data_IF_070117516734
#
_entry.id   IF_070117516734
#
_cell.length_a   1.000
_cell.length_b   1.000
_cell.length_c   1.000
_cell.angle_alpha   90.00
_cell.angle_beta   90.00
_cell.angle_gamma   90.00
#
_symmetry.space_group_name_H-M   'P 1'
#
loop_
_entity.id
_entity.type
_entity.pdbx_description
1 polymer ?
#
# COMPACT_ATOMS: atom_id res chain seq x y z
N UNK A 1 -12.76 38.51 -19.21
CA UNK A 1 -11.82 39.10 -20.24
C UNK A 1 -12.60 38.89 -21.52
N UNK A 2 -12.95 39.18 -22.43
CA UNK A 2 -13.21 39.31 -23.80
C UNK A 2 -12.68 38.33 -24.48
N UNK A 3 -12.57 36.99 -25.20
CA UNK A 3 -12.07 36.09 -25.70
C UNK A 3 -10.95 36.40 -26.62
N UNK A 4 -11.22 37.67 -27.54
CA UNK A 4 -9.65 38.41 -28.04
C UNK A 4 -8.24 38.71 -27.26
N UNK A 5 -9.15 38.77 -26.23
CA UNK A 5 -7.67 39.75 -24.98
C UNK A 5 -7.11 38.02 -24.32
N UNK A 6 -7.36 37.58 -24.33
CA UNK A 6 -6.82 36.25 -23.31
C UNK A 6 -5.65 35.40 -23.71
N UNK A 7 -5.51 35.86 -24.79
CA UNK A 7 -3.64 35.82 -25.70
C UNK A 7 -2.74 36.10 -26.00
N UNK A 8 -2.43 36.66 -25.36
CA UNK A 8 -0.95 37.88 -25.88
C UNK A 8 0.01 37.44 -26.82
N UNK A 9 0.12 37.04 -27.69
CA UNK A 9 1.34 36.35 -28.45
C UNK A 9 2.31 37.25 -28.21
N UNK A 10 3.06 38.26 -27.78
CA UNK A 10 4.04 38.85 -27.51
C UNK A 10 4.82 38.54 -26.47
N UNK A 11 3.49 38.16 -24.97
CA UNK A 11 3.63 37.62 -23.72
C UNK A 11 3.85 36.44 -24.35
N UNK A 12 3.32 35.58 -24.86
CA UNK A 12 3.21 34.23 -24.78
C UNK A 12 4.77 33.73 -26.01
N UNK A 13 5.44 34.02 -26.29
CA UNK A 13 7.00 34.36 -26.86
C UNK A 13 7.49 34.74 -26.06
N UNK A 14 7.59 35.49 -24.78
CA UNK A 14 8.19 35.67 -23.95
C UNK A 14 8.53 34.63 -22.72
N UNK A 15 8.05 33.45 -22.99
CA UNK A 15 7.86 32.73 -21.55
C UNK A 15 8.80 31.58 -21.98
N UNK A 16 9.90 31.73 -21.04
CA UNK A 16 10.62 31.02 -21.97
C UNK A 16 11.05 29.74 -20.68
N UNK A 17 9.83 29.75 -19.58
CA UNK A 17 10.09 28.37 -19.12
C UNK A 17 8.65 27.90 -19.29
N UNK A 18 8.59 26.39 -19.34
CA UNK A 18 7.14 25.60 -19.67
C UNK A 18 7.30 24.93 -17.67
N UNK A 19 5.72 24.68 -17.33
CA UNK A 19 5.86 23.87 -16.01
C UNK A 19 6.81 22.82 -16.23
N UNK A 20 6.84 22.00 -17.51
CA UNK A 20 7.87 20.83 -16.86
C UNK A 20 9.35 21.21 -17.28
N UNK A 21 9.48 22.46 -17.76
CA UNK A 21 10.93 22.50 -18.07
C UNK A 21 11.55 23.34 -17.01
N UNK A 22 12.70 22.88 -16.12
CA UNK A 22 12.65 23.56 -14.92
C UNK A 22 13.41 24.37 -15.68
N UNK A 23 13.86 26.33 -14.59
CA UNK A 23 14.32 27.43 -15.18
C UNK A 23 15.77 27.12 -15.18
N UNK A 24 15.99 27.27 -17.02
CA UNK A 24 17.70 27.60 -17.57
C UNK A 24 18.68 26.81 -16.90
N UNK A 25 18.99 25.31 -17.89
CA UNK A 25 20.44 25.38 -17.86
C UNK A 25 21.35 24.61 -16.79
N UNK A 26 20.80 24.47 -15.43
CA UNK A 26 21.29 23.59 -15.40
C UNK A 26 20.55 22.35 -14.76
N UNK A 27 21.07 21.30 -15.44
CA UNK A 27 20.32 19.89 -15.04
C UNK A 27 20.92 19.92 -13.46
N UNK A 28 19.99 19.45 -13.02
CA UNK A 28 20.54 18.74 -11.70
C UNK A 28 21.37 17.74 -11.58
N UNK A 29 22.63 17.91 -11.94
CA UNK A 29 24.06 17.24 -12.11
C UNK A 29 23.99 15.99 -10.30
N UNK A 30 22.81 15.39 -10.98
CA UNK A 30 22.79 14.17 -10.02
C UNK A 30 23.89 13.23 -9.75
N UNK A 31 24.90 13.56 -8.81
CA UNK A 31 26.29 13.02 -8.52
C UNK A 31 25.65 11.70 -7.94
N UNK A 32 25.88 10.81 -8.65
CA UNK A 32 25.86 8.98 -8.10
C UNK A 32 27.32 9.37 -7.36
N UNK A 33 27.14 9.17 -5.62
CA UNK A 33 28.70 8.88 -5.29
C UNK A 33 28.95 7.46 -6.26
N UNK A 34 30.43 7.34 -6.76
CA UNK A 34 30.12 6.35 -7.55
C UNK A 34 30.90 5.15 -6.93
N UNK A 35 30.90 5.19 -5.44
CA UNK A 35 31.41 4.18 -4.76
C UNK A 35 30.08 4.04 -3.71
N UNK A 36 29.35 3.25 -3.82
CA UNK A 36 28.52 2.92 -2.82
C UNK A 36 29.04 1.49 -2.27
N UNK A 37 29.91 1.49 -1.06
CA UNK A 37 30.29 -0.12 -0.82
C UNK A 37 29.05 -1.08 -0.85
N UNK A 38 29.13 -2.05 -1.94
CA UNK A 38 28.26 -2.80 -2.05
C UNK A 38 28.47 -3.72 -0.89
N UNK A 39 26.99 -3.20 -0.17
CA UNK A 39 27.11 -4.09 1.30
C UNK A 39 26.62 -5.02 0.79
N UNK A 40 28.08 -6.31 0.89
CA UNK A 40 28.17 -7.51 0.69
C UNK A 40 27.07 -8.93 1.50
N UNK A 41 25.77 -7.96 2.28
CA UNK A 41 24.92 -8.58 2.84
C UNK A 41 24.05 -9.04 1.74
N UNK A 42 23.83 -10.41 1.88
CA UNK A 42 22.41 -10.84 0.64
C UNK A 42 21.49 -9.88 1.26
N UNK A 43 20.75 -9.48 -0.30
CA UNK A 43 19.85 -8.44 0.17
C UNK A 43 18.57 -9.22 0.86
N UNK A 44 17.70 -8.74 2.41
CA UNK A 44 17.27 -9.24 3.06
C UNK A 44 15.96 -9.56 1.95
N UNK A 45 15.66 -11.05 1.97
CA UNK A 45 14.70 -11.97 1.06
C UNK A 45 13.66 -11.49 1.81
N UNK A 46 12.53 -10.60 1.01
CA UNK A 46 10.79 -10.57 0.79
C UNK A 46 10.53 -11.77 1.54
N UNK A 47 10.37 -11.78 3.05
CA UNK A 47 9.55 -12.81 3.62
C UNK A 47 8.48 -12.34 3.40
N UNK A 48 7.50 -13.96 3.35
CA UNK A 48 6.25 -13.85 2.88
C UNK A 48 5.05 -12.89 4.11
N UNK A 49 5.21 -11.63 3.84
CA UNK A 49 3.92 -11.47 5.08
C UNK A 49 2.60 -11.95 4.77
N UNK A 50 1.92 -12.62 5.73
CA UNK A 50 0.70 -13.05 6.03
C UNK A 50 -0.26 -12.01 5.58
N UNK A 51 -1.21 -12.34 4.22
CA UNK A 51 -2.35 -11.54 4.00
C UNK A 51 -3.22 -11.53 4.86
N UNK A 52 -3.55 -10.43 5.31
CA UNK A 52 -4.68 -9.77 6.14
C UNK A 52 -5.97 -10.33 6.01
N UNK A 53 -7.17 -10.80 6.24
CA UNK A 53 -8.37 -11.35 6.25
C UNK A 53 -8.96 -10.28 5.07
N UNK A 54 -9.84 -10.95 4.30
CA UNK A 54 -10.51 -9.87 3.16
C UNK A 54 -11.47 -9.94 3.58
N UNK A 55 -12.13 -8.74 2.89
CA UNK A 55 -13.58 -8.14 3.38
C UNK A 55 -14.08 -8.15 2.53
N UNK A 56 -15.43 -8.64 2.17
CA UNK A 56 -16.18 -8.43 1.01
C UNK A 56 -17.12 -7.43 0.95
N UNK A 57 -17.91 -6.75 -0.23
CA UNK A 57 -18.63 -5.49 -0.43
C UNK A 57 -19.82 -6.18 0.47
N UNK A 58 -20.76 -7.52 0.73
CA UNK A 58 -21.46 -8.10 1.14
C UNK A 58 -22.10 -7.86 2.58
N UNK A 59 -20.25 -7.73 3.37
CA UNK A 59 -20.08 -7.45 4.35
C UNK A 59 -20.56 -6.19 5.18
N UNK A 60 -20.07 -5.55 3.90
CA UNK A 60 -20.53 -3.87 4.49
C UNK A 60 -21.76 -3.43 4.35
N UNK A 61 -22.26 -4.38 3.11
CA UNK A 61 -24.05 -4.11 3.13
C UNK A 61 -24.51 -4.42 4.35
N UNK A 62 -24.13 -5.74 4.75
CA UNK A 62 -24.88 -6.15 6.10
C UNK A 62 -24.31 -5.76 7.17
N UNK A 63 -23.20 -4.68 7.76
CA UNK A 63 -22.80 -4.36 9.06
C UNK A 63 -22.51 -2.98 8.49
N UNK A 64 -22.57 -2.23 7.67
CA UNK A 64 -22.62 -0.60 7.55
C UNK A 64 -21.34 -0.11 7.09
N UNK A 65 -21.17 0.76 6.44
CA UNK A 65 -19.77 1.85 6.35
C UNK A 65 -19.32 2.51 7.22
N UNK A 66 -17.86 2.42 7.50
CA UNK A 66 -17.67 3.43 8.48
C UNK A 66 -17.53 4.86 7.94
N UNK A 67 -17.74 6.32 8.41
CA UNK A 67 -17.24 7.42 8.04
C UNK A 67 -15.78 7.54 8.54
N UNK A 68 -14.92 8.36 7.31
CA UNK A 68 -14.06 8.47 7.46
C UNK A 68 -12.54 7.44 7.40
N UNK A 69 -13.07 6.23 6.34
CA UNK A 69 -12.28 5.25 5.83
C UNK A 69 -12.27 5.27 4.28
N UNK A 70 -11.32 5.45 3.98
CA UNK A 70 -11.16 5.99 2.41
C UNK A 70 -11.74 4.96 1.63
N UNK A 71 -11.74 3.48 1.77
CA UNK A 71 -12.21 2.80 0.37
C UNK A 71 -14.24 2.33 1.16
N UNK A 72 -14.30 2.70 2.22
CA UNK A 72 -15.52 2.58 2.38
C UNK A 72 -16.83 3.85 1.93
N UNK A 73 -15.80 5.10 1.76
CA UNK A 73 -16.65 6.46 0.96
C UNK A 73 -16.30 5.67 -0.58
N UNK A 74 -15.37 5.45 -0.72
CA UNK A 74 -14.88 4.87 -2.49
C UNK A 74 -16.41 3.85 -2.58
N UNK A 75 -16.65 2.98 -2.03
CA UNK A 75 -17.72 2.17 -2.14
C UNK A 75 -19.28 2.64 -1.68
N UNK A 76 -19.27 3.63 -1.07
CA UNK A 76 -20.64 4.64 -0.86
C UNK A 76 -20.80 5.26 -2.32
N UNK A 77 -19.65 5.88 -2.83
CA UNK A 77 -19.58 7.25 -3.90
C UNK A 77 -19.93 5.87 -5.32
N UNK A 78 -19.36 4.88 -5.34
CA UNK A 78 -19.45 4.13 -6.65
C UNK A 78 -19.82 3.10 -6.90
N UNK A 79 -20.29 2.53 -5.69
CA UNK A 79 -21.01 0.98 -5.53
C UNK A 79 -19.78 -0.35 -5.59
N UNK A 80 -19.12 -0.08 -5.64
CA UNK A 80 -18.10 -1.38 -5.62
C UNK A 80 -16.77 -0.99 -4.78
N UNK A 81 -15.89 -1.87 -4.46
CA UNK A 81 -14.68 -2.03 -3.97
C UNK A 81 -13.77 -1.31 -4.82
N UNK A 82 -12.99 -0.58 -4.39
CA UNK A 82 -11.56 0.52 -4.93
C UNK A 82 -10.53 -0.47 -4.87
N UNK A 83 -10.23 -0.80 -6.38
CA UNK A 83 -8.52 -1.37 -6.69
C UNK A 83 -7.50 -0.71 -5.81
N UNK A 84 -6.86 -1.15 -4.77
CA UNK A 84 -5.66 -1.01 -4.30
C UNK A 84 -6.28 -0.06 -3.23
N UNK A 85 -7.44 0.57 -2.95
CA UNK A 85 -7.80 1.09 -2.04
C UNK A 85 -7.94 0.09 -0.92
N UNK A 86 -7.69 0.44 0.36
CA UNK A 86 -7.45 -0.07 1.76
C UNK A 86 -8.30 0.72 2.61
N UNK A 87 -9.10 -0.73 3.24
CA UNK A 87 -9.65 0.23 4.76
C UNK A 87 -8.62 0.20 5.86
N UNK A 88 -9.32 1.20 6.51
CA UNK A 88 -8.55 1.79 7.59
C UNK A 88 -8.63 0.84 8.86
N UNK A 89 -7.71 0.56 9.84
CA UNK A 89 -7.30 -0.65 10.91
C UNK A 89 -8.58 -0.03 11.70
N UNK A 90 -8.89 0.75 11.90
CA UNK A 90 -10.14 0.99 12.45
C UNK A 90 -11.45 0.16 11.90
N UNK A 91 -11.85 0.91 10.92
CA UNK A 91 -12.68 0.11 10.15
C UNK A 91 -12.49 -1.49 9.70
N UNK A 92 -11.38 -2.24 9.92
CA UNK A 92 -11.16 -3.49 9.65
C UNK A 92 -11.64 -4.04 11.11
N UNK A 93 -10.84 -4.11 11.93
CA UNK A 93 -11.12 -3.98 13.42
C UNK A 93 -12.58 -4.02 13.98
N UNK A 94 -13.08 -3.10 13.49
CA UNK A 94 -14.49 -3.02 13.70
C UNK A 94 -15.40 -4.41 13.14
N UNK A 95 -15.24 -4.26 11.83
CA UNK A 95 -15.81 -5.21 10.83
C UNK A 95 -15.32 -7.05 10.99
N UNK A 96 -14.11 -7.24 11.99
CA UNK A 96 -13.60 -8.06 12.25
C UNK A 96 -14.74 -8.70 13.41
N UNK A 97 -15.13 -7.76 14.37
CA UNK A 97 -16.10 -8.18 15.62
C UNK A 97 -17.51 -7.89 15.24
N UNK A 98 -18.15 -7.49 13.91
CA UNK A 98 -19.20 -7.42 13.43
C UNK A 98 -19.05 -9.25 13.14
N UNK A 99 -18.21 -9.23 12.34
CA UNK A 99 -18.02 -10.81 11.81
C UNK A 99 -17.94 -11.76 12.87
N UNK A 100 -17.35 -11.70 13.86
CA UNK A 100 -17.10 -12.87 15.16
C UNK A 100 -18.19 -13.00 16.06
N UNK A 101 -19.42 -12.38 15.74
CA UNK A 101 -20.64 -12.57 16.12
C UNK A 101 -21.54 -13.76 15.26
N UNK A 102 -21.24 -13.96 14.17
CA UNK A 102 -21.88 -14.73 13.20
C UNK A 102 -21.08 -16.14 12.97
N UNK A 103 -21.50 -17.27 13.05
CA UNK A 103 -20.97 -18.51 12.95
C UNK A 103 -20.12 -18.67 11.67
N UNK A 104 -20.66 -17.92 10.17
CA UNK A 104 -20.07 -17.37 8.88
C UNK A 104 -18.75 -17.22 9.38
N UNK A 105 -19.11 -15.82 10.07
CA UNK A 105 -17.61 -15.31 10.28
C UNK A 105 -16.33 -15.22 10.99
N UNK A 106 -17.16 -16.51 12.28
CA UNK A 106 -16.29 -16.72 12.97
C UNK A 106 -15.35 -17.86 12.35
N UNK A 107 -15.79 -19.01 11.57
CA UNK A 107 -15.28 -20.01 10.94
C UNK A 107 -14.34 -19.15 9.36
N UNK A 108 -14.36 -17.97 8.83
CA UNK A 108 -13.35 -17.35 8.29
C UNK A 108 -12.54 -16.56 9.01
N UNK A 109 -12.64 -16.04 10.27
CA UNK A 109 -11.51 -15.48 11.26
C UNK A 109 -10.69 -16.59 11.96
N UNK A 110 -10.86 -17.69 11.81
CA UNK A 110 -10.49 -19.04 12.09
C UNK A 110 -9.75 -19.79 10.93
N UNK A 111 -10.02 -19.50 9.99
CA UNK A 111 -9.16 -19.93 8.96
C UNK A 111 -8.28 -18.84 8.49
N UNK A 112 -7.96 -17.27 8.95
CA UNK A 112 -7.21 -16.48 8.50
C UNK A 112 -6.19 -16.43 9.79
N UNK A 113 -6.66 -17.18 10.59
CA UNK A 113 -5.83 -17.11 12.36
C UNK A 113 -5.16 -18.33 11.90
N UNK A 114 -5.31 -19.61 11.48
CA UNK A 114 -4.53 -20.64 10.99
C UNK A 114 -3.34 -20.65 9.81
N UNK A 115 -3.69 -19.69 9.42
CA UNK A 115 -3.05 -19.44 8.06
C UNK A 115 -1.92 -18.56 8.31
N UNK A 116 -2.23 -17.24 9.56
CA UNK A 116 -1.22 -16.29 10.23
C UNK A 116 -0.14 -17.20 10.53
N UNK A 117 -0.92 -17.91 11.63
CA UNK A 117 -0.24 -19.03 12.27
C UNK A 117 1.06 -19.97 11.57
N UNK A 118 0.37 -20.71 10.33
CA UNK A 118 1.59 -21.51 9.80
C UNK A 118 2.39 -20.70 9.95
N UNK A 119 2.51 -19.05 9.22
CA UNK A 119 3.17 -18.40 7.98
C UNK A 119 4.46 -18.17 9.30
N UNK A 120 3.88 -17.58 10.04
CA UNK A 120 4.57 -17.28 11.43
C UNK A 120 5.56 -18.22 11.96
N UNK A 121 4.68 -19.67 12.36
CA UNK A 121 5.99 -20.70 12.74
C UNK A 121 6.56 -21.18 11.76
N UNK A 122 6.54 -21.15 10.01
CA UNK A 122 7.49 -21.26 9.15
C UNK A 122 8.43 -20.53 9.56
N UNK A 123 8.37 -19.02 9.74
CA UNK A 123 9.73 -18.17 9.63
C UNK A 123 10.34 -18.18 10.95
N UNK A 124 9.86 -18.80 12.20
CA UNK A 124 10.35 -19.20 13.14
C UNK A 124 10.95 -20.58 12.77
N UNK A 125 10.99 -21.19 12.89
CA UNK A 125 11.59 -22.48 12.53
C UNK A 125 12.65 -22.48 11.08
N UNK A 126 12.23 -21.52 9.93
CA UNK A 126 13.35 -20.81 9.06
C UNK A 126 14.64 -20.18 9.87
N UNK A 127 14.20 -19.41 10.51
CA UNK A 127 15.38 -18.44 11.71
C UNK A 127 15.54 -19.30 12.50
N UNK A 128 15.37 -20.15 12.80
CA UNK A 128 15.96 -21.77 14.12
C UNK A 128 17.03 -22.27 13.51
N UNK A 129 16.44 -23.02 12.25
CA UNK A 129 17.85 -23.40 11.13
C UNK A 129 18.70 -22.47 10.75
N UNK A 130 18.81 -21.12 10.69
CA UNK A 130 19.74 -20.25 10.13
C UNK A 130 20.59 -20.13 11.35
N UNK A 131 20.30 -20.24 12.68
CA UNK A 131 20.98 -19.90 14.00
C UNK A 131 21.86 -21.05 14.30
N UNK A 132 21.24 -22.43 13.81
CA UNK A 132 22.12 -23.62 13.94
C UNK A 132 23.15 -23.86 12.66
N UNK A 133 22.86 -23.38 11.77
CA UNK A 133 23.94 -23.79 10.81
C UNK A 133 25.92 -22.99 11.36
N UNK A 134 26.40 -24.10 11.88
CA UNK A 134 27.57 -23.65 12.50
C UNK A 134 28.61 -23.09 11.20
N UNK A 135 29.12 -22.69 11.20
CA UNK A 135 30.18 -21.76 9.80
C UNK A 135 31.21 -22.81 10.17
N UNK A 136 30.83 -23.64 9.29
CA UNK A 136 31.97 -24.68 9.21
C UNK A 136 33.42 -24.12 8.63
N UNK A 137 34.37 -23.88 9.58
CA UNK A 137 36.13 -23.58 8.95
C UNK A 137 36.33 -24.37 8.04
#
# INVERSE_FOLDING_TARGET
RPIENRWDAEVASKIQVAPWKSRASREPEVRFAESVPKDERPAPQLKHIPRKMKLFMGDFLQHGLIVNCRSCDHMERHGRAGIGINHTETCRSRMMHELSKTVVGQERLEKTGDRINETLARYVEEADNETVSPAVC
#
